data_IF_269601930257
#
_entry.id   IF_269601930257
#
_cell.length_a   1.000
_cell.length_b   1.000
_cell.length_c   1.000
_cell.angle_alpha   90.00
_cell.angle_beta   90.00
_cell.angle_gamma   90.00
#
_symmetry.space_group_name_H-M   'P 1'
#
loop_
_entity.id
_entity.type
_entity.pdbx_description
1 polymer ?
#
# COMPACT_ATOMS: atom_id res chain seq x y z
N UNK A 1 4.77 5.80 -19.35
CA UNK A 1 3.86 4.33 -18.67
C UNK A 1 3.33 5.06 -17.49
N UNK A 2 2.26 4.41 -17.15
CA UNK A 2 0.78 4.36 -16.02
C UNK A 2 1.31 3.72 -15.11
N UNK A 3 1.50 4.20 -13.84
CA UNK A 3 1.52 3.69 -12.73
C UNK A 3 0.21 3.34 -12.51
N UNK A 4 0.34 2.05 -11.49
CA UNK A 4 -0.45 1.44 -11.03
C UNK A 4 -0.48 0.48 -9.99
N UNK A 5 -1.33 -0.23 -9.11
CA UNK A 5 -1.08 -1.04 -8.29
C UNK A 5 -1.29 -2.58 -9.05
N UNK A 6 -0.71 -3.51 -8.49
CA UNK A 6 -0.49 -4.60 -8.95
C UNK A 6 -0.70 -6.01 -8.02
N UNK A 7 -2.01 -6.71 -8.17
CA UNK A 7 -2.62 -7.73 -7.20
C UNK A 7 -2.18 -8.86 -7.36
N UNK A 8 -1.78 -9.40 -6.36
CA UNK A 8 -2.00 -10.93 -6.69
C UNK A 8 -2.07 -11.74 -5.58
N UNK A 9 -3.62 -12.12 -5.82
CA UNK A 9 -4.62 -12.85 -5.27
C UNK A 9 -3.20 -14.64 -4.99
N UNK A 10 -3.81 -15.26 -3.42
CA UNK A 10 -3.57 -16.47 -3.02
C UNK A 10 -1.78 -16.00 -3.21
N UNK A 11 -1.05 -14.95 -3.07
CA UNK A 11 -0.28 -15.27 -3.18
C UNK A 11 0.68 -15.35 -1.59
N UNK A 12 0.73 -15.21 -0.99
CA UNK A 12 1.28 -15.95 0.76
C UNK A 12 -0.14 -16.85 1.60
N UNK A 13 0.60 -17.23 2.66
CA UNK A 13 -0.56 -17.69 3.69
C UNK A 13 0.37 -16.97 5.28
N UNK A 14 1.78 -17.03 5.22
CA UNK A 14 1.73 -16.60 6.61
C UNK A 14 2.62 -15.22 6.46
N UNK A 15 2.35 -14.51 7.66
CA UNK A 15 3.40 -13.32 8.20
C UNK A 15 5.00 -13.47 8.01
N UNK A 16 5.26 -14.46 8.60
CA UNK A 16 7.06 -15.08 8.14
C UNK A 16 7.43 -14.90 6.64
N UNK A 17 6.23 -15.79 5.75
CA UNK A 17 6.84 -15.86 4.57
C UNK A 17 6.58 -14.24 4.03
N UNK A 18 5.89 -13.04 3.83
CA UNK A 18 6.04 -11.87 3.68
C UNK A 18 7.19 -11.26 4.38
N UNK A 19 7.19 -11.71 5.47
CA UNK A 19 8.52 -10.65 6.19
C UNK A 19 9.97 -11.04 5.20
N UNK A 20 9.89 -12.27 5.27
CA UNK A 20 10.84 -12.80 4.79
C UNK A 20 11.11 -12.64 3.36
N UNK A 21 10.04 -12.28 2.26
CA UNK A 21 10.31 -11.69 1.55
C UNK A 21 10.67 -10.13 0.92
N UNK A 22 9.72 -9.39 2.18
CA UNK A 22 10.09 -7.93 2.16
C UNK A 22 11.58 -7.97 2.23
N UNK A 23 12.16 -9.16 2.85
CA UNK A 23 13.65 -8.73 3.84
C UNK A 23 14.56 -8.91 2.35
N UNK A 24 14.14 -10.19 1.39
CA UNK A 24 14.51 -10.40 -0.10
C UNK A 24 15.06 -9.25 -0.86
N UNK A 25 14.12 -8.09 -0.25
CA UNK A 25 14.21 -6.98 -1.99
C UNK A 25 15.05 -6.41 -0.68
N UNK A 26 15.50 -6.29 0.38
CA UNK A 26 16.30 -5.43 0.84
C UNK A 26 15.59 -4.18 1.71
N UNK A 27 14.50 -4.26 1.93
CA UNK A 27 13.38 -3.05 1.77
C UNK A 27 12.98 -3.44 3.89
N UNK A 28 12.22 -2.57 3.43
CA UNK A 28 12.03 -2.56 5.75
C UNK A 28 10.86 -3.02 5.86
N UNK A 29 10.38 -3.73 6.85
CA UNK A 29 8.97 -4.90 7.15
C UNK A 29 8.58 -3.74 8.20
N UNK A 30 6.95 -4.07 8.22
CA UNK A 30 6.59 -3.17 9.31
C UNK A 30 4.84 -3.76 9.26
N UNK A 31 4.39 -4.55 10.48
CA UNK A 31 3.34 -4.88 10.86
C UNK A 31 2.07 -4.05 11.22
N UNK A 32 0.99 -3.68 10.38
CA UNK A 32 0.22 -2.74 10.88
C UNK A 32 -1.37 -3.34 10.58
N UNK A 33 -2.37 -2.58 11.83
CA UNK A 33 -3.35 -2.72 11.73
C UNK A 33 -4.55 -1.42 11.38
N UNK A 34 -4.91 -1.77 10.04
CA UNK A 34 -5.28 -0.50 9.28
C UNK A 34 -6.96 -0.39 9.28
N UNK A 35 -7.51 1.20 9.77
CA UNK A 35 -8.88 1.44 9.92
C UNK A 35 -8.82 2.03 9.00
N UNK A 36 -9.64 1.73 7.70
CA UNK A 36 -9.23 2.99 6.59
C UNK A 36 -10.10 4.58 7.22
N UNK A 37 -9.81 5.32 6.23
CA UNK A 37 -10.53 6.95 6.31
C UNK A 37 -10.83 7.37 5.14
N UNK A 38 -11.55 8.59 5.50
CA UNK A 38 -11.75 9.30 4.20
C UNK A 38 -11.15 9.95 3.72
N UNK A 39 -10.02 9.32 2.90
CA UNK A 39 -8.93 10.52 3.01
C UNK A 39 -8.85 11.26 1.64
N UNK A 40 -7.82 12.32 1.71
CA UNK A 40 -7.77 12.99 0.05
C UNK A 40 -6.74 12.23 -0.47
N UNK A 41 -6.83 12.54 -2.29
CA UNK A 41 -5.87 11.90 -2.70
C UNK A 41 -4.64 12.16 -2.72
N UNK A 42 -3.73 11.66 -2.66
CA UNK A 42 -2.43 11.55 -2.31
C UNK A 42 -1.13 10.40 -2.92
N UNK A 43 -0.05 11.00 -2.59
CA UNK A 43 0.87 9.88 -3.27
C UNK A 43 2.00 9.90 -2.38
N UNK A 44 3.24 8.65 -2.67
CA UNK A 44 4.15 8.98 -1.69
C UNK A 44 5.54 8.90 -2.76
N UNK A 45 6.38 9.29 -2.38
CA UNK A 45 7.99 9.11 -2.98
C UNK A 45 8.63 7.58 -2.49
N UNK A 46 8.30 6.56 -2.14
CA UNK A 46 8.76 5.66 -1.89
C UNK A 46 7.82 4.31 -2.39
N UNK A 47 8.29 3.27 -2.93
CA UNK A 47 7.76 1.84 -3.07
C UNK A 47 7.26 1.33 -1.97
N UNK A 48 5.76 0.78 -2.13
CA UNK A 48 5.15 -0.06 -0.74
C UNK A 48 4.87 -1.45 -1.71
N UNK A 49 5.33 -2.30 -0.70
CA UNK A 49 4.56 -4.08 -0.98
C UNK A 49 3.49 -4.03 0.38
N UNK A 50 2.28 -4.57 0.06
CA UNK A 50 1.22 -4.80 1.06
C UNK A 50 1.18 -6.24 0.91
N UNK A 51 1.38 -6.89 2.62
CA UNK A 51 0.77 -8.04 2.27
C UNK A 51 -0.72 -8.25 3.41
N UNK A 52 -1.47 -8.23 2.85
CA UNK A 52 -3.06 -8.50 3.28
C UNK A 52 -2.74 -9.51 4.27
N UNK A 53 -3.19 -10.05 5.37
CA UNK A 53 -3.06 -10.86 6.70
C UNK A 53 -4.51 -11.13 6.87
N UNK A 54 -5.20 -10.44 7.06
CA UNK A 54 -6.74 -10.35 7.04
C UNK A 54 -7.56 -9.12 6.76
N UNK A 55 -8.73 -9.16 6.88
CA UNK A 55 -9.52 -8.59 6.38
C UNK A 55 -9.77 -7.91 5.15
N UNK A 56 -9.86 -7.13 4.48
CA UNK A 56 -10.12 -6.47 3.16
C UNK A 56 -9.83 -5.17 3.15
N UNK A 57 -8.57 -4.86 2.27
CA UNK A 57 -7.75 -3.08 2.17
C UNK A 57 -8.78 -3.07 0.49
N UNK A 58 -9.25 -1.93 0.49
CA UNK A 58 -9.51 -0.94 -0.55
C UNK A 58 -8.65 0.34 -0.91
N UNK A 59 -8.95 0.32 -1.97
CA UNK A 59 -8.32 1.93 -2.35
C UNK A 59 -8.37 2.34 -3.25
N UNK A 60 -9.30 3.80 -3.40
CA UNK A 60 -9.54 4.62 -4.82
C UNK A 60 -8.39 5.25 -5.89
N UNK A 61 -8.86 4.90 -6.77
CA UNK A 61 -7.72 5.71 -7.67
C UNK A 61 -8.32 7.31 -8.37
N UNK A 62 -7.14 7.72 -8.55
CA UNK A 62 -7.53 8.80 -9.43
C UNK A 62 -8.94 8.99 -10.49
N UNK A 63 -8.98 8.29 -10.89
CA UNK A 63 -9.95 8.56 -11.68
C UNK A 63 -11.72 7.75 -11.27
N UNK A 64 -11.68 7.46 -9.74
CA UNK A 64 -12.60 6.73 -9.09
C UNK A 64 -12.48 5.36 -9.12
N UNK A 65 -11.90 4.74 -9.84
CA UNK A 65 -12.01 3.44 -9.68
C UNK A 65 -11.07 2.61 -8.14
N UNK A 66 -12.27 1.90 -7.88
CA UNK A 66 -11.47 1.21 -6.47
C UNK A 66 -11.13 -0.02 -6.54
N UNK A 67 -10.12 -0.51 -5.97
CA UNK A 67 -9.52 -1.68 -6.09
C UNK A 67 -9.99 -2.07 -3.90
N UNK A 68 -9.65 -3.82 -4.81
CA UNK A 68 -9.94 -4.65 -3.50
C UNK A 68 -9.23 -5.59 -3.29
N UNK A 69 -8.77 -6.06 -2.41
CA UNK A 69 -7.13 -6.91 -1.79
C UNK A 69 -7.82 -7.50 -0.93
N UNK A 70 -7.81 -9.00 -0.77
CA UNK A 70 -8.47 -10.12 0.40
C UNK A 70 -7.51 -10.51 1.48
N UNK A 71 -7.71 -11.51 2.35
CA UNK A 71 -6.79 -12.22 2.85
C UNK A 71 -5.55 -13.14 1.92
N UNK A 72 -4.32 -12.67 2.32
CA UNK A 72 -3.26 -13.85 0.86
C UNK A 72 -3.19 -13.00 0.13
N UNK A 73 -3.46 -11.77 -0.80
CA UNK A 73 -3.44 -10.97 -1.13
C UNK A 73 -1.85 -10.24 -1.26
N UNK A 74 -1.17 -9.90 -2.29
CA UNK A 74 0.29 -8.96 -2.32
C UNK A 74 0.13 -7.60 -2.92
N UNK A 75 -0.15 -6.97 -2.53
CA UNK A 75 0.09 -5.39 -3.36
C UNK A 75 0.91 -4.48 -3.70
N UNK A 76 1.47 -4.46 -4.73
CA UNK A 76 2.73 -3.51 -5.36
C UNK A 76 1.94 -2.15 -5.63
N UNK A 77 2.61 -0.76 -4.69
CA UNK A 77 2.18 0.30 -5.25
C UNK A 77 3.19 1.00 -5.31
N UNK A 78 3.28 1.46 -6.61
CA UNK A 78 4.62 1.95 -7.22
C UNK A 78 4.70 3.62 -6.56
N UNK A 79 6.04 4.27 -6.14
CA UNK A 79 6.33 5.45 -6.05
C UNK A 79 5.37 6.38 -6.96
N UNK A 80 4.65 7.44 -6.47
CA UNK A 80 4.01 8.76 -7.24
C UNK A 80 3.11 7.80 -7.90
N UNK A 81 2.09 6.81 -6.94
CA UNK A 81 1.09 6.27 -7.67
C UNK A 81 -0.28 7.21 -6.78
N UNK A 82 -0.97 8.10 -7.53
CA UNK A 82 -1.76 8.81 -7.02
C UNK A 82 -3.47 7.93 -6.15
N UNK A 83 -3.79 7.95 -5.19
CA UNK A 83 -4.88 7.15 -4.51
C UNK A 83 -5.04 7.66 -3.29
N UNK A 84 -6.18 7.36 -2.78
CA UNK A 84 -6.54 7.42 -1.67
C UNK A 84 -7.04 6.29 -0.89
N UNK A 85 -6.58 6.51 0.56
CA UNK A 85 -7.88 5.17 1.53
C UNK A 85 -9.08 5.83 1.72
N UNK A 86 -10.21 4.56 1.71
CA UNK A 86 -11.41 4.64 1.95
C UNK A 86 -11.86 3.89 3.26
N UNK A 87 -12.83 4.34 4.05
CA UNK A 87 -13.54 3.91 5.14
C UNK A 87 -13.79 2.40 5.27
N UNK A 88 -14.43 1.74 3.98
CA UNK A 88 -14.31 0.56 4.21
C UNK A 88 -13.32 -0.35 3.77
N UNK A 89 -12.34 -0.08 4.09
CA UNK A 89 -10.98 -0.31 4.50
C UNK A 89 -11.01 -0.92 5.79
N UNK A 90 -10.74 -2.09 6.09
CA UNK A 90 -10.23 -2.45 7.44
C UNK A 90 -9.25 -3.94 7.64
N UNK A 91 -8.07 -3.95 7.68
CA UNK A 91 -7.29 -5.46 7.68
C UNK A 91 -6.43 -4.97 8.09
N UNK A 92 -5.49 -6.27 8.43
CA UNK A 92 -4.11 -6.09 8.64
C UNK A 92 -2.81 -6.94 7.62
N UNK A 93 -1.73 -5.97 7.76
CA UNK A 93 -0.99 -6.33 6.34
C UNK A 93 0.88 -6.23 7.14
N UNK A 94 1.33 -6.85 6.20
CA UNK A 94 2.91 -6.43 6.75
C UNK A 94 2.94 -5.71 5.41
N UNK A 95 3.33 -4.53 5.75
CA UNK A 95 4.32 -3.24 4.83
C UNK A 95 5.44 -3.93 4.22
N UNK A 96 6.12 -3.46 3.30
CA UNK A 96 7.36 -3.43 3.10
C UNK A 96 7.64 -2.26 2.18
N UNK A 97 8.40 -1.18 2.68
CA UNK A 97 9.06 0.13 2.21
C UNK A 97 9.91 -0.01 1.41
N UNK A 98 10.72 0.83 0.49
CA UNK A 98 11.85 1.12 -0.07
C UNK A 98 12.55 1.31 0.22
N UNK A 99 11.98 2.58 1.18
CA UNK A 99 13.22 3.39 2.39
C UNK A 99 12.63 2.61 3.51
N UNK A 100 13.75 3.00 4.80
CA UNK A 100 13.45 2.81 6.11
C UNK A 100 12.47 4.15 6.54
N UNK A 101 10.96 4.05 6.98
CA UNK A 101 10.16 4.87 7.69
C UNK A 101 10.96 5.98 8.43
N UNK A 102 11.90 5.78 9.08
CA UNK A 102 12.67 7.17 9.86
C UNK A 102 12.72 8.15 8.47
N UNK A 103 13.64 7.57 7.38
CA UNK A 103 13.71 8.47 6.36
C UNK A 103 12.58 8.65 5.06
N UNK A 104 11.45 8.56 5.82
CA UNK A 104 9.99 9.44 4.98
C UNK A 104 10.01 10.47 4.90
N UNK A 105 9.97 11.28 4.05
CA UNK A 105 9.85 12.67 3.78
C UNK A 105 8.70 13.32 4.18
N UNK A 106 8.30 14.47 5.00
CA UNK A 106 7.05 15.01 5.41
C UNK A 106 6.77 16.28 4.34
N UNK A 107 4.99 16.48 3.87
CA UNK A 107 4.30 14.91 4.48
C UNK A 107 4.21 13.64 3.72
N UNK A 108 3.93 12.83 5.07
CA UNK A 108 3.77 11.61 4.29
C UNK A 108 3.13 11.24 2.95
N UNK A 109 1.89 11.38 3.29
CA UNK A 109 0.68 11.69 2.05
C UNK A 109 0.89 13.10 1.35
N UNK A 110 1.85 12.92 0.25
CA UNK A 110 1.81 14.33 -0.55
C UNK A 110 0.42 14.46 -1.22
N UNK A 111 0.21 15.90 -1.52
CA UNK A 111 -1.44 16.25 -2.24
C UNK A 111 -0.33 16.36 -3.86
N UNK A 112 -1.77 16.30 -3.96
CA UNK A 112 -2.14 16.20 -5.69
C UNK A 112 -2.38 17.84 -5.87
N UNK A 113 -0.81 17.77 -6.81
CA UNK A 113 -1.33 19.74 -7.16
C UNK A 113 -1.99 19.70 -8.71
N UNK A 114 -2.90 20.36 -9.14
CA UNK A 114 -3.57 20.62 -10.20
C UNK A 114 -2.83 21.45 -10.97
N UNK A 115 -2.28 20.77 -11.86
CA UNK A 115 -1.13 21.29 -13.15
C UNK A 115 -2.12 22.25 -13.66
N UNK A 116 -2.02 23.86 -14.03
CA UNK A 116 -2.67 24.17 -15.37
C UNK A 116 -1.47 25.00 -16.51
#
# INVERSE_FOLDING_TARGET
>A
MTLKYTISEGHFTTEAQAFDEIAARGWHALALDVVGKNEELHWHDFDTVIYVVNGTAYAAMEDGTVLKAGAGSRVDAPAGLVHRDVPQSAYRAIFGFSVHPSDFTQPLNKPVIATR
#
